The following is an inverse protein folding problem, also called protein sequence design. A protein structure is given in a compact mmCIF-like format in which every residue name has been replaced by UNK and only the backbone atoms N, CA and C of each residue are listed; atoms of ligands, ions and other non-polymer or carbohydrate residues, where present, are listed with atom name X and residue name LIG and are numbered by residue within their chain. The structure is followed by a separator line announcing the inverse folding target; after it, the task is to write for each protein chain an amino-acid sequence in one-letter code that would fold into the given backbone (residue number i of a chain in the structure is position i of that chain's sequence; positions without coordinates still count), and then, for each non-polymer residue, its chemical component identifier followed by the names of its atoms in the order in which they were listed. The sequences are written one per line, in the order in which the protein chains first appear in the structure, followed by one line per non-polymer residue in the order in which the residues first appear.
data_IF_053555614495
#
_entry.id   IF_053555614495
#
_cell.length_a   1.000
_cell.length_b   1.000
_cell.length_c   1.000
_cell.angle_alpha   90.00
_cell.angle_beta   90.00
_cell.angle_gamma   90.00
#
_symmetry.space_group_name_H-M   'P 1'
#
loop_
_entity.id
_entity.type
_entity.pdbx_description
1 polymer ?
#
# COMPACT_ATOMS: atom_id res chain seq x y z
N UNK A 1 12.11 14.91 24.84
CA UNK A 1 12.61 14.47 24.36
C UNK A 1 11.98 12.96 24.42
N UNK A 2 11.88 12.67 23.48
CA UNK A 2 11.50 10.83 23.39
C UNK A 2 12.31 9.83 22.31
N UNK A 3 13.48 9.49 22.86
CA UNK A 3 14.48 9.02 22.06
C UNK A 3 13.30 7.95 20.95
N UNK A 4 13.62 8.38 19.40
CA UNK A 4 13.50 6.95 19.02
C UNK A 4 14.48 5.64 19.02
N UNK A 5 13.68 4.85 19.99
CA UNK A 5 14.36 3.87 20.36
C UNK A 5 13.79 2.87 19.17
N UNK A 6 15.29 2.61 18.50
CA UNK A 6 15.53 1.43 17.89
C UNK A 6 14.66 0.24 18.11
N UNK A 7 13.69 -0.37 17.13
CA UNK A 7 13.25 -1.70 17.15
C UNK A 7 14.31 -2.64 16.90
N UNK A 8 15.09 -3.09 17.48
CA UNK A 8 16.39 -3.64 17.31
C UNK A 8 15.85 -4.85 18.18
N UNK A 9 15.50 -6.56 16.78
CA UNK A 9 15.05 -7.22 17.37
C UNK A 9 16.62 -7.72 16.84
N UNK A 10 17.42 -7.77 18.38
CA UNK A 10 18.52 -8.28 18.34
C UNK A 10 18.45 -9.67 18.97
N UNK A 11 18.02 -10.39 17.96
CA UNK A 11 18.49 -12.34 18.56
C UNK A 11 18.18 -12.86 17.59
N UNK A 12 17.97 -13.04 16.49
CA UNK A 12 17.44 -13.59 15.27
C UNK A 12 18.35 -14.54 14.24
N UNK A 13 19.45 -15.18 15.42
CA UNK A 13 20.55 -15.85 14.31
C UNK A 13 20.21 -17.57 15.71
N UNK A 14 19.48 -18.34 15.18
CA UNK A 14 19.04 -19.91 14.65
C UNK A 14 18.03 -19.93 14.46
N UNK A 15 18.16 -20.74 13.55
CA UNK A 15 17.47 -22.02 12.42
C UNK A 15 16.18 -22.47 12.97
N UNK A 16 15.87 -21.95 14.53
CA UNK A 16 14.75 -22.73 15.18
C UNK A 16 13.59 -21.87 15.81
N UNK A 17 12.95 -21.25 15.05
CA UNK A 17 12.04 -20.53 15.72
C UNK A 17 10.56 -21.19 15.19
N UNK A 18 10.15 -22.36 15.77
CA UNK A 18 9.04 -23.00 15.94
C UNK A 18 8.28 -21.92 16.83
N UNK A 19 7.98 -20.55 16.28
CA UNK A 19 5.63 -20.45 17.43
C UNK A 19 6.34 -19.50 18.24
N UNK A 20 6.72 -18.73 18.08
CA UNK A 20 7.40 -17.72 19.44
C UNK A 20 7.02 -15.63 18.77
N UNK A 21 6.96 -16.14 17.83
CA UNK A 21 6.32 -14.52 16.81
C UNK A 21 5.13 -14.93 15.97
N UNK A 22 4.39 -15.03 16.53
CA UNK A 22 2.82 -15.18 16.66
C UNK A 22 2.80 -13.57 15.88
N UNK A 23 2.75 -13.58 14.19
CA UNK A 23 1.89 -12.71 13.51
C UNK A 23 0.39 -12.67 13.65
N UNK A 24 -0.13 -11.79 14.14
CA UNK A 24 -1.89 -11.63 13.77
C UNK A 24 -1.82 -12.03 12.64
N UNK A 25 -2.71 -12.76 11.93
CA UNK A 25 -3.32 -13.11 10.83
C UNK A 25 -3.51 -11.61 9.69
N UNK A 26 -3.93 -10.62 10.30
CA UNK A 26 -3.92 -8.92 9.78
C UNK A 26 -2.87 -8.32 9.89
N UNK A 27 -1.56 -8.82 10.29
CA UNK A 27 -0.31 -8.09 9.56
C UNK A 27 0.25 -7.08 10.60
N UNK A 28 -0.81 -6.66 12.10
CA UNK A 28 -0.71 -5.99 12.79
C UNK A 28 0.12 -6.37 14.01
N UNK A 29 0.82 -5.32 14.76
CA UNK A 29 1.79 -5.80 15.91
C UNK A 29 1.17 -4.79 17.48
N UNK A 30 0.51 -4.61 18.09
CA UNK A 30 0.63 -3.80 19.47
C UNK A 30 1.21 -3.52 20.69
N UNK A 31 1.72 -2.81 20.93
CA UNK A 31 2.44 -2.32 21.91
C UNK A 31 0.69 -1.59 23.00
N UNK A 32 0.89 -2.01 24.07
CA UNK A 32 -0.30 -1.61 25.04
C UNK A 32 0.79 -1.01 26.55
N UNK A 33 0.72 0.10 26.93
CA UNK A 33 0.86 0.64 27.81
C UNK A 33 0.05 1.13 29.00
N UNK A 34 -0.49 0.20 29.93
CA UNK A 34 -1.86 0.51 30.63
C UNK A 34 -1.47 1.78 31.58
N UNK A 35 -0.41 1.82 32.10
CA UNK A 35 0.01 2.85 33.24
C UNK A 35 0.13 3.79 32.48
N UNK A 36 0.32 4.17 31.20
CA UNK A 36 0.05 5.54 30.19
C UNK A 36 -0.88 5.87 29.49
N UNK A 37 -2.13 4.76 29.56
CA UNK A 37 -3.03 4.88 28.89
C UNK A 37 -3.48 5.25 27.55
N UNK A 38 -2.01 4.17 26.99
CA UNK A 38 -1.75 4.42 25.33
C UNK A 38 -1.53 3.05 24.76
N UNK A 39 -2.38 2.99 23.62
CA UNK A 39 -1.69 2.11 22.68
C UNK A 39 -1.54 2.53 21.42
N UNK A 40 -0.67 1.42 20.74
CA UNK A 40 0.32 1.40 19.83
C UNK A 40 -0.02 0.54 19.00
N UNK A 41 -0.29 0.55 17.64
CA UNK A 41 -0.29 -0.16 16.24
C UNK A 41 0.43 -0.03 15.27
N UNK A 42 1.06 -0.86 14.99
CA UNK A 42 2.03 -1.26 13.66
C UNK A 42 1.66 -2.36 12.53
N UNK A 43 1.29 -1.70 11.38
CA UNK A 43 1.11 -2.62 10.17
C UNK A 43 2.66 -2.58 9.25
N UNK A 44 2.78 -4.40 9.30
CA UNK A 44 4.66 -4.53 8.84
C UNK A 44 4.35 -4.90 7.62
N UNK A 45 5.56 -5.26 6.83
CA UNK A 45 5.53 -5.85 5.34
C UNK A 45 4.99 -5.57 4.20
N UNK A 46 4.45 -3.95 4.40
CA UNK A 46 3.75 -3.45 3.56
C UNK A 46 3.94 -2.88 2.39
N UNK A 47 5.42 -2.84 2.21
CA UNK A 47 6.39 -2.22 0.93
C UNK A 47 5.75 -2.31 -0.26
N UNK A 48 5.50 -4.17 -0.58
CA UNK A 48 5.46 -4.49 -2.64
C UNK A 48 4.31 -4.18 -2.18
N UNK A 49 3.17 -4.00 -1.34
CA UNK A 49 1.37 -4.13 -1.18
C UNK A 49 1.10 -3.69 -2.81
N UNK A 50 1.53 -2.24 -3.41
CA UNK A 50 0.77 -1.80 -4.00
C UNK A 50 1.25 -2.10 -5.09
N UNK A 51 3.25 -2.70 -5.25
CA UNK A 51 3.32 -3.45 -6.55
C UNK A 51 2.56 -4.35 -6.83
N UNK A 52 2.74 -5.42 -6.24
CA UNK A 52 1.21 -6.61 -6.32
C UNK A 52 0.37 -6.73 -7.14
N UNK A 53 -0.23 -5.12 -6.95
CA UNK A 53 -1.59 -5.02 -7.28
C UNK A 53 -1.63 -4.63 -8.50
N UNK A 54 -0.32 -3.63 -8.73
CA UNK A 54 -0.11 -3.04 -10.15
C UNK A 54 0.49 -4.17 -11.07
N UNK A 55 1.30 -4.88 -10.53
CA UNK A 55 1.42 -6.06 -10.76
C UNK A 55 0.18 -7.32 -12.27
N UNK A 56 -0.61 -7.31 -10.49
CA UNK A 56 -1.64 -8.26 -11.34
C UNK A 56 -2.62 -7.65 -12.33
N UNK A 57 -2.77 -6.04 -12.57
CA UNK A 57 -3.68 -4.86 -13.23
C UNK A 57 -2.61 -4.70 -14.78
N UNK A 58 -1.19 -4.80 -14.73
CA UNK A 58 -0.78 -5.49 -15.68
C UNK A 58 -0.29 -6.31 -16.23
N UNK A 59 -0.85 -7.61 -16.05
CA UNK A 59 -0.10 -8.95 -16.11
C UNK A 59 -1.87 -9.39 -17.41
N UNK A 60 -2.45 -8.99 -17.01
CA UNK A 60 -3.91 -8.86 -17.63
C UNK A 60 -4.62 -8.27 -19.20
N UNK A 61 -2.92 -7.57 -19.54
CA UNK A 61 -2.55 -6.72 -20.64
C UNK A 61 -2.08 -7.52 -21.67
N UNK A 62 -2.35 -8.45 -22.85
CA UNK A 62 -1.87 -8.68 -23.50
C UNK A 62 -0.50 -8.07 -23.92
N UNK A 63 0.72 -8.64 -23.83
CA UNK A 63 2.06 -8.29 -23.59
C UNK A 63 2.68 -8.68 -25.34
N UNK A 64 1.53 -8.63 -26.11
CA UNK A 64 1.92 -8.83 -27.29
C UNK A 64 3.32 -8.00 -27.77
N UNK A 65 2.70 -7.04 -27.74
CA UNK A 65 2.92 -5.49 -28.37
C UNK A 65 3.54 -4.61 -27.28
N UNK A 66 3.65 -4.49 -26.21
CA UNK A 66 4.14 -3.88 -25.02
C UNK A 66 5.17 -4.99 -24.29
N UNK A 67 6.67 -4.92 -23.61
CA UNK A 67 6.90 -5.43 -23.31
C UNK A 67 7.73 -4.85 -22.32
N UNK A 68 7.86 -4.45 -20.65
CA UNK A 68 8.81 -3.68 -19.63
C UNK A 68 9.51 -4.27 -19.41
N UNK A 69 10.17 -4.50 -20.04
CA UNK A 69 11.82 -5.61 -19.60
C UNK A 69 12.95 -4.69 -19.10
N UNK A 70 12.67 -3.15 -20.01
CA UNK A 70 14.17 -2.45 -19.61
C UNK A 70 13.65 -0.90 -18.84
N UNK A 71 12.39 -0.79 -18.95
CA UNK A 71 11.95 0.88 -18.45
C UNK A 71 12.85 1.02 -16.91
N UNK A 72 13.89 1.98 -17.37
CA UNK A 72 14.83 2.62 -15.63
C UNK A 72 13.31 2.92 -14.89
N UNK A 73 12.48 2.04 -14.57
CA UNK A 73 11.78 2.78 -13.21
C UNK A 73 12.45 3.21 -12.50
N UNK A 74 13.03 4.57 -12.43
CA UNK A 74 13.36 5.12 -11.32
C UNK A 74 13.10 4.14 -10.00
N UNK A 75 13.49 3.63 -8.53
CA UNK A 75 13.05 3.25 -7.56
C UNK A 75 11.83 3.82 -7.46
N UNK A 76 10.80 2.81 -7.40
CA UNK A 76 9.49 3.11 -7.28
C UNK A 76 9.17 4.12 -5.96
N UNK A 77 8.46 4.91 -5.63
CA UNK A 77 8.13 5.19 -4.44
C UNK A 77 7.32 4.00 -3.41
N UNK A 78 8.04 2.87 -3.29
CA UNK A 78 7.81 1.64 -2.39
C UNK A 78 7.58 2.28 -1.36
N UNK A 79 6.02 1.86 -1.05
CA UNK A 79 5.28 1.80 0.16
C UNK A 79 6.26 1.78 1.67
N UNK A 80 6.11 2.47 2.14
CA UNK A 80 6.58 2.49 3.35
C UNK A 80 6.29 0.86 3.88
N UNK A 81 8.25 0.00 5.11
CA UNK A 81 7.93 -1.01 5.51
C UNK A 81 6.46 -1.59 5.87
N UNK A 82 6.21 -0.18 7.03
CA UNK A 82 5.70 -0.59 7.65
C UNK A 82 4.57 0.72 8.29
N UNK A 83 3.65 0.69 8.62
CA UNK A 83 2.64 2.12 9.33
C UNK A 83 2.38 1.98 10.38
N UNK A 84 2.85 3.63 11.38
CA UNK A 84 2.37 3.13 12.74
C UNK A 84 1.04 3.78 13.01
N UNK A 85 0.58 3.22 14.37
CA UNK A 85 -0.62 4.40 14.79
C UNK A 85 -0.80 3.88 16.46
N UNK A 86 -1.15 5.60 17.02
CA UNK A 86 -1.43 6.12 18.39
C UNK A 86 -1.92 6.35 19.19
N UNK A 87 -3.11 5.56 19.68
CA UNK A 87 -3.99 6.00 20.66
C UNK A 87 -4.05 6.60 22.15
N UNK A 88 -4.57 7.47 22.78
CA UNK A 88 -4.57 7.66 24.06
C UNK A 88 -6.04 7.54 24.45
N UNK A 89 -6.18 6.75 25.20
CA UNK A 89 -7.59 6.15 25.90
C UNK A 89 -8.00 6.72 27.28
N UNK A 90 -7.18 6.66 28.11
CA UNK A 90 -7.07 7.89 29.40
C UNK A 90 -6.92 9.00 28.89
N UNK A 91 -7.85 10.20 29.20
CA UNK A 91 -7.72 11.48 28.90
C UNK A 91 -7.91 12.46 30.07
N UNK A 92 -7.87 11.42 31.34
CA UNK A 92 -8.39 12.06 33.06
C UNK A 92 -7.38 10.88 34.08
N UNK A 93 -7.18 11.75 34.69
CA UNK A 93 -6.98 10.77 35.91
C UNK A 93 -7.92 10.09 36.54
N UNK A 94 -8.15 8.74 37.10
CA UNK A 94 -8.65 7.81 37.03
C UNK A 94 -9.46 7.25 36.40
N UNK A 95 -9.54 7.75 34.71
CA UNK A 95 -10.26 6.45 34.02
C UNK A 95 -9.51 5.34 33.60
N UNK A 96 -10.47 4.50 34.20
CA UNK A 96 -10.16 2.96 33.86
C UNK A 96 -9.73 2.60 31.99
N UNK A 97 -8.50 2.44 32.03
CA UNK A 97 -7.91 1.53 30.27
C UNK A 97 -8.53 0.84 29.53
N UNK A 98 -9.56 1.63 28.68
CA UNK A 98 -9.79 0.45 27.56
C UNK A 98 -8.99 0.04 26.54
N UNK A 99 -8.55 -1.01 26.35
CA UNK A 99 -7.73 -2.07 26.03
C UNK A 99 -8.24 -1.97 24.19
N UNK A 100 -9.42 -2.20 24.40
CA UNK A 100 -10.11 -2.50 23.34
C UNK A 100 -10.27 -1.52 22.14
N UNK A 101 -10.93 -0.30 22.99
CA UNK A 101 -10.67 1.12 22.21
C UNK A 101 -9.29 1.50 21.98
N UNK A 102 -8.36 1.40 22.53
CA UNK A 102 -6.77 1.51 22.38
C UNK A 102 -6.12 0.93 21.13
N UNK A 103 -6.84 -0.51 21.04
CA UNK A 103 -6.79 -1.36 19.57
C UNK A 103 -6.76 -0.51 18.27
N UNK A 104 -8.41 -0.23 18.80
CA UNK A 104 -9.03 -0.21 17.73
C UNK A 104 -8.81 1.15 17.24
N UNK A 105 -8.71 2.35 17.98
CA UNK A 105 -8.31 3.67 17.31
C UNK A 105 -7.03 3.98 16.80
N UNK A 106 -5.90 3.27 17.59
CA UNK A 106 -4.39 2.81 17.07
C UNK A 106 -4.55 2.22 15.37
N UNK A 107 -5.04 0.97 15.54
CA UNK A 107 -5.55 0.62 14.12
C UNK A 107 -5.62 1.15 13.21
N UNK A 108 -6.91 2.21 13.22
CA UNK A 108 -8.11 2.89 12.61
C UNK A 108 -6.28 3.84 11.99
N UNK A 109 -5.90 4.20 12.41
CA UNK A 109 -4.45 5.49 12.44
C UNK A 109 -3.41 5.12 11.45
N UNK A 110 -2.92 3.85 11.82
CA UNK A 110 -2.18 3.04 10.61
C UNK A 110 -2.50 2.79 9.38
N UNK A 111 -3.83 2.37 9.49
CA UNK A 111 -4.71 1.63 8.03
C UNK A 111 -4.78 3.33 7.17
N UNK A 112 -5.18 4.28 8.13
CA UNK A 112 -5.26 5.50 7.85
C UNK A 112 -4.02 6.06 6.93
N UNK A 113 -2.84 5.82 7.23
CA UNK A 113 -1.50 6.46 6.86
C UNK A 113 -1.55 5.14 5.54
N UNK A 114 -1.41 3.87 5.87
CA UNK A 114 -1.35 3.14 4.61
C UNK A 114 -2.29 3.20 3.31
N UNK A 115 -3.83 3.20 3.55
CA UNK A 115 -4.12 4.02 2.73
C UNK A 115 -4.11 4.67 1.51
N UNK A 116 -3.74 6.02 2.34
CA UNK A 116 -3.63 6.87 1.88
C UNK A 116 -1.89 7.22 1.03
N UNK A 117 -1.35 6.27 1.62
CA UNK A 117 0.20 6.00 0.84
C UNK A 117 -0.12 4.75 -0.41
N UNK A 118 -0.81 4.27 -0.25
CA UNK A 118 -1.70 2.89 -1.26
C UNK A 118 -2.04 3.61 -2.46
N UNK A 119 -3.04 4.53 -2.43
CA UNK A 119 -4.15 5.34 -3.02
C UNK A 119 -3.13 6.16 -4.08
N UNK A 120 -1.91 6.92 -3.85
CA UNK A 120 -1.42 8.19 -3.83
C UNK A 120 -0.01 6.93 -5.08
N UNK A 121 -0.13 5.96 -4.83
CA UNK A 121 0.57 5.12 -5.70
C UNK A 121 0.03 4.77 -6.34
N UNK A 122 -1.24 4.04 -6.40
CA UNK A 122 -2.33 3.54 -7.64
C UNK A 122 -2.61 4.84 -8.38
N UNK A 123 -3.42 5.95 -7.85
CA UNK A 123 -3.53 7.52 -8.65
C UNK A 123 -2.34 7.66 -9.66
N UNK A 124 -1.23 7.91 -8.84
CA UNK A 124 -0.06 7.74 -9.52
C UNK A 124 0.25 7.16 -10.89
N UNK A 125 0.37 5.96 -10.44
CA UNK A 125 0.59 5.18 -11.62
C UNK A 125 -0.30 5.00 -12.58
N UNK A 126 -1.72 5.43 -12.24
CA UNK A 126 -2.99 5.87 -13.21
C UNK A 126 -2.53 7.20 -14.43
N UNK A 127 -1.82 8.17 -13.61
CA UNK A 127 -1.40 9.52 -14.16
C UNK A 127 -0.71 8.88 -15.48
N UNK A 128 0.58 8.23 -15.11
CA UNK A 128 1.66 7.69 -15.94
C UNK A 128 1.06 6.84 -16.85
N UNK A 129 0.13 6.07 -16.63
CA UNK A 129 -0.70 5.34 -18.13
C UNK A 129 -1.50 6.25 -18.76
N UNK A 130 -2.69 7.22 -18.14
CA UNK A 130 -2.94 8.17 -19.43
C UNK A 130 -1.53 9.08 -20.19
N UNK A 131 -0.24 9.68 -19.34
CA UNK A 131 0.53 9.86 -20.34
C UNK A 131 0.97 9.23 -21.51
N UNK A 132 1.11 7.88 -20.98
CA UNK A 132 1.58 7.15 -21.85
C UNK A 132 0.67 6.81 -23.31
N UNK A 133 -0.73 6.69 -23.03
CA UNK A 133 -1.80 6.61 -24.03
C UNK A 133 -1.69 8.09 -24.68
N UNK A 134 -1.70 9.33 -24.11
CA UNK A 134 -1.52 10.72 -24.88
C UNK A 134 -0.11 10.85 -25.64
N UNK A 135 0.98 10.23 -24.96
CA UNK A 135 1.96 10.27 -26.00
C UNK A 135 1.91 9.26 -27.49
N UNK A 136 1.16 7.80 -27.02
CA UNK A 136 1.11 7.28 -28.04
C UNK A 136 0.20 7.87 -29.25
N UNK A 137 -0.98 7.99 -28.67
CA UNK A 137 -1.82 8.91 -30.15
C UNK A 137 -1.30 9.89 -30.31
N UNK A 138 -0.73 11.21 -30.01
CA UNK A 138 0.16 12.08 -30.09
C UNK A 138 0.93 11.64 -31.84
N UNK A 139 1.65 10.70 -31.33
CA UNK A 139 2.49 9.64 -32.67
C UNK A 139 1.99 9.51 -33.68
N UNK A 140 0.80 8.62 -33.33
CA UNK A 140 -0.16 8.16 -34.25
C UNK A 140 -0.74 9.21 -35.28
N UNK A 141 -1.00 10.48 -34.80
CA UNK A 141 -1.26 11.68 -35.24
C UNK A 141 -0.52 12.24 -36.31
N UNK A 142 0.64 12.12 -35.88
CA UNK A 142 1.82 12.98 -36.53
C UNK A 142 2.43 12.00 -37.54
N UNK A 143 1.76 10.57 -37.45
CA UNK A 143 2.57 9.75 -38.68
C UNK A 143 1.22 9.32 -39.38
N UNK A 144 0.16 9.74 -39.18
CA UNK A 144 -1.13 9.57 -40.36
C UNK A 144 -1.46 7.95 -40.15
N UNK A 145 -1.61 7.18 -38.72
CA UNK A 145 -1.99 6.63 -38.05
C UNK A 145 -2.91 6.28 -37.63
N UNK A 146 -3.68 5.51 -38.57
CA UNK A 146 -4.83 5.29 -38.54
C UNK A 146 -5.26 4.23 -37.38
N UNK A 147 -5.91 4.83 -36.57
CA UNK A 147 -6.63 4.49 -35.06
C UNK A 147 -7.90 3.86 -34.68
N UNK A 148 -8.57 4.24 -35.92
CA UNK A 148 -9.91 4.38 -35.91
C UNK A 148 -10.96 2.65 -35.19
N UNK A 149 -9.75 1.59 -35.24
CA UNK A 149 -10.13 0.53 -35.04
C UNK A 149 -9.61 0.27 -33.31
N UNK A 150 -9.04 1.13 -32.83
CA UNK A 150 -8.33 1.32 -31.27
C UNK A 150 -9.62 1.73 -30.26
N UNK A 151 -9.62 0.86 -29.36
CA UNK A 151 -11.21 0.90 -28.42
C UNK A 151 -10.54 2.28 -27.77
N UNK A 152 -11.50 3.34 -26.83
CA UNK A 152 -11.34 4.48 -26.17
C UNK A 152 -11.31 3.30 -24.87
N UNK A 153 -10.86 4.01 -23.65
CA UNK A 153 -10.98 3.76 -22.47
C UNK A 153 -12.13 3.69 -22.10
N UNK A 154 -13.28 4.32 -22.34
CA UNK A 154 -14.70 4.28 -22.25
C UNK A 154 -15.31 2.92 -23.25
N UNK A 155 -15.02 2.82 -24.44
CA UNK A 155 -15.23 1.55 -24.94
C UNK A 155 -14.60 0.55 -24.27
N UNK A 156 -13.62 0.32 -23.53
CA UNK A 156 -12.75 -0.73 -23.14
C UNK A 156 -13.61 -0.68 -21.98
N UNK A 157 -14.27 -0.23 -21.14
CA UNK A 157 -15.21 -0.19 -19.98
C UNK A 157 -16.65 -0.40 -20.32
N UNK A 158 -17.33 -0.33 -21.23
CA UNK A 158 -18.28 -0.61 -21.32
C UNK A 158 -18.45 -1.91 -21.86
N UNK A 159 -17.04 -2.74 -22.42
CA UNK A 159 -17.15 -4.10 -22.98
C UNK A 159 -16.33 -5.21 -22.05
N UNK A 160 -15.64 -4.80 -21.63
CA UNK A 160 -15.10 -5.29 -20.58
C UNK A 160 -15.47 -5.57 -19.02
N UNK A 161 -16.30 -4.48 -18.81
CA UNK A 161 -16.97 -4.75 -17.43
C UNK A 161 -18.31 -4.03 -16.85
N UNK A 162 -19.06 -4.77 -18.14
CA UNK A 162 -20.50 -4.16 -18.06
C UNK A 162 -21.04 -4.92 -17.13
N UNK A 163 -21.79 -4.02 -16.57
CA UNK A 163 -22.80 -3.90 -15.58
C UNK A 163 -22.88 -5.73 -15.23
N UNK A 164 -22.70 -5.92 -13.45
CA UNK A 164 -22.91 -7.00 -12.37
C UNK A 164 -23.89 -5.71 -11.98
#
# INVERSE_FOLDING_TARGET
MIDDMNFDCENCFHDECDGCCGYPEDGFQYLILEDAGITKAELKNTEIDAFNVLIKLFGTLSTKYVAFEDTKFNPPVVMKPSYKGAARVNFKDGDTFNEDDGIKLSREKALYKYHRDFDRIISGALKDARILCANLERYCDKNHIDISNVPSVQDIRDTRYKKI
#
